data_IF_384329428684
#
_entry.id   IF_384329428684
#
_cell.length_a   1.000
_cell.length_b   1.000
_cell.length_c   1.000
_cell.angle_alpha   90.00
_cell.angle_beta   90.00
_cell.angle_gamma   90.00
#
_symmetry.space_group_name_H-M   'P 1'
#
loop_
_entity.id
_entity.type
_entity.pdbx_description
1 polymer ?
#
# COMPACT_ATOMS: atom_id res chain seq x y z
N UNK A 1 8.32 -19.32 15.92
CA UNK A 1 7.34 -20.11 15.86
C UNK A 1 7.61 -21.69 15.51
N UNK A 2 6.38 -22.45 15.68
CA UNK A 2 6.94 -24.10 15.16
C UNK A 2 6.24 -23.78 13.41
N UNK A 3 7.40 -24.08 12.53
CA UNK A 3 7.15 -23.68 10.94
C UNK A 3 5.89 -24.83 10.70
N UNK A 4 5.09 -25.06 11.52
CA UNK A 4 4.40 -26.39 10.66
C UNK A 4 2.84 -25.52 10.06
N UNK A 5 2.63 -25.48 9.25
CA UNK A 5 1.95 -25.53 7.97
C UNK A 5 0.38 -25.64 8.71
N UNK A 6 0.48 -26.66 9.73
CA UNK A 6 -1.01 -26.89 10.70
C UNK A 6 -1.44 -25.54 11.69
N UNK A 7 0.09 -25.48 12.31
CA UNK A 7 -0.07 -24.53 12.95
C UNK A 7 -0.41 -23.24 13.03
N UNK A 8 0.53 -22.51 11.89
CA UNK A 8 0.14 -21.32 11.29
C UNK A 8 -1.27 -21.20 10.87
N UNK A 9 -1.75 -22.04 10.07
CA UNK A 9 -3.22 -22.38 9.53
C UNK A 9 -3.92 -21.68 11.01
N UNK A 10 -3.75 -22.71 11.57
CA UNK A 10 -5.17 -22.77 12.96
C UNK A 10 -4.61 -20.99 13.72
N UNK A 11 -3.39 -20.52 13.92
CA UNK A 11 -3.08 -19.35 14.45
C UNK A 11 -4.02 -18.48 13.84
N UNK A 12 -3.52 -18.42 12.08
CA UNK A 12 -4.66 -17.36 11.18
C UNK A 12 -5.63 -17.21 10.84
N UNK A 13 -6.72 -18.71 11.54
CA UNK A 13 -7.65 -18.68 11.80
C UNK A 13 -8.20 -17.79 13.03
N UNK A 14 -7.61 -18.51 14.08
CA UNK A 14 -8.08 -18.07 15.65
C UNK A 14 -7.92 -16.42 15.65
N UNK A 15 -6.81 -15.70 14.95
CA UNK A 15 -6.98 -14.22 14.87
C UNK A 15 -7.82 -13.74 13.83
N UNK A 16 -7.83 -14.80 13.05
CA UNK A 16 -9.21 -14.18 11.87
C UNK A 16 -11.00 -14.05 12.43
N UNK A 17 -10.92 -15.45 13.32
CA UNK A 17 -12.33 -15.77 13.89
C UNK A 17 -12.60 -14.49 14.91
N UNK A 18 -11.87 -14.61 16.20
CA UNK A 18 -11.41 -13.64 17.05
C UNK A 18 -11.64 -11.97 16.58
N UNK A 19 -11.37 -11.42 15.13
CA UNK A 19 -11.23 -10.08 15.07
C UNK A 19 -10.33 -8.95 15.36
N UNK A 20 -9.08 -10.12 15.76
CA UNK A 20 -7.96 -9.41 16.26
C UNK A 20 -6.71 -8.98 15.03
N UNK A 21 -7.49 -7.97 14.48
CA UNK A 21 -6.75 -7.31 13.04
C UNK A 21 -5.30 -7.32 13.19
N UNK A 22 -4.56 -6.40 14.41
CA UNK A 22 -2.97 -6.37 14.22
C UNK A 22 -2.32 -7.54 14.26
N UNK A 23 -2.98 -8.37 15.07
CA UNK A 23 -1.80 -9.33 15.67
C UNK A 23 -2.25 -10.61 14.34
N UNK A 24 -3.29 -10.40 13.61
CA UNK A 24 -3.15 -11.33 12.22
C UNK A 24 -2.36 -10.78 11.14
N UNK A 25 -2.37 -9.33 11.13
CA UNK A 25 -1.59 -8.89 10.21
C UNK A 25 0.40 -9.28 10.64
N UNK A 26 0.44 -8.90 11.51
CA UNK A 26 1.50 -9.79 12.20
C UNK A 26 2.43 -11.22 11.85
N UNK A 27 1.31 -11.74 12.34
CA UNK A 27 1.02 -13.29 11.62
C UNK A 27 1.56 -13.04 10.51
N UNK A 28 1.02 -12.98 9.60
CA UNK A 28 0.70 -12.65 7.92
C UNK A 28 2.10 -12.32 7.50
N UNK A 29 2.95 -10.84 8.09
CA UNK A 29 4.32 -10.67 8.45
C UNK A 29 4.95 -11.96 8.19
N UNK A 30 5.11 -12.31 8.89
CA UNK A 30 5.99 -13.80 9.49
C UNK A 30 6.00 -14.62 8.59
N UNK A 31 4.69 -14.78 8.50
CA UNK A 31 4.10 -16.22 7.47
C UNK A 31 4.91 -16.09 5.74
N UNK A 32 4.94 -14.61 5.68
CA UNK A 32 5.05 -14.33 4.33
C UNK A 32 6.97 -14.44 4.79
N UNK A 33 7.35 -14.23 5.12
CA UNK A 33 8.68 -14.06 5.62
C UNK A 33 9.22 -15.91 5.01
N UNK A 34 8.50 -16.34 6.16
CA UNK A 34 8.96 -18.20 6.13
C UNK A 34 8.50 -18.49 5.19
N UNK A 35 7.99 -18.48 4.62
CA UNK A 35 6.59 -18.98 3.27
C UNK A 35 7.47 -19.45 2.63
N UNK A 36 8.65 -19.42 1.86
CA UNK A 36 9.53 -20.70 1.46
C UNK A 36 9.75 -21.76 2.02
N UNK A 37 9.64 -21.53 3.41
CA UNK A 37 9.62 -23.01 4.10
C UNK A 37 8.35 -24.08 4.49
N UNK A 38 7.15 -23.56 4.24
CA UNK A 38 6.26 -23.64 4.66
C UNK A 38 5.30 -23.83 2.78
N UNK A 39 6.15 -23.26 1.76
CA UNK A 39 5.07 -23.84 0.40
C UNK A 39 5.42 -25.41 0.29
N UNK A 40 6.66 -26.06 0.73
CA UNK A 40 6.66 -27.35 0.35
C UNK A 40 5.87 -28.01 0.84
N UNK A 41 4.95 -28.10 2.20
CA UNK A 41 4.43 -28.99 3.03
C UNK A 41 3.58 -28.91 3.48
N UNK A 42 3.24 -27.55 2.35
CA UNK A 42 1.45 -26.53 2.78
C UNK A 42 0.35 -27.97 2.15
N UNK A 43 -0.84 -28.43 2.49
CA UNK A 43 -1.78 -28.97 1.96
C UNK A 43 -2.66 -28.00 1.09
N UNK A 44 -3.44 -28.51 0.09
CA UNK A 44 -4.35 -27.62 -0.35
C UNK A 44 -5.41 -26.70 0.33
N UNK A 45 -5.81 -27.56 1.40
CA UNK A 45 -7.16 -27.13 2.40
C UNK A 45 -6.38 -25.90 3.00
N UNK A 46 -4.95 -26.24 3.61
CA UNK A 46 -4.40 -25.20 4.59
C UNK A 46 -4.19 -23.92 3.87
N UNK A 47 -3.57 -23.61 2.19
CA UNK A 47 -3.11 -22.94 1.29
C UNK A 47 -4.88 -22.25 1.30
N UNK A 48 -5.52 -22.88 1.06
CA UNK A 48 -7.12 -21.84 0.62
C UNK A 48 -7.30 -21.40 1.57
N UNK A 49 -7.28 -21.86 2.79
CA UNK A 49 -7.64 -21.30 3.75
C UNK A 49 -6.34 -19.87 4.47
N UNK A 50 -5.32 -20.08 4.27
CA UNK A 50 -4.76 -18.60 4.35
C UNK A 50 -4.67 -17.66 3.38
N UNK A 51 -5.31 -18.30 1.76
CA UNK A 51 -5.21 -17.43 0.93
C UNK A 51 -6.20 -16.50 0.50
N UNK A 52 -7.42 -17.37 1.09
CA UNK A 52 -9.04 -16.53 1.16
C UNK A 52 -8.85 -15.88 2.49
N UNK A 53 -8.14 -15.97 3.53
CA UNK A 53 -7.86 -14.77 5.12
C UNK A 53 -7.09 -13.94 4.48
N UNK A 54 -5.91 -14.08 3.26
CA UNK A 54 -4.82 -13.02 2.26
C UNK A 54 -6.19 -12.39 1.99
N UNK A 55 -7.19 -12.51 1.25
CA UNK A 55 -7.92 -11.85 0.21
C UNK A 55 -8.75 -11.22 1.08
N UNK A 56 -9.32 -11.63 2.09
CA UNK A 56 -10.00 -10.54 2.84
C UNK A 56 -9.85 -9.49 3.76
N UNK A 57 -8.19 -9.89 3.68
CA UNK A 57 -7.17 -8.64 4.76
C UNK A 57 -6.49 -7.76 3.30
N UNK A 58 -7.04 -7.96 1.94
CA UNK A 58 -6.04 -7.35 0.49
C UNK A 58 -4.25 -7.40 0.64
N UNK A 59 -4.23 -8.52 1.31
CA UNK A 59 -2.74 -9.12 1.15
C UNK A 59 -2.59 -10.69 0.32
N UNK A 60 -3.45 -11.28 -0.46
CA UNK A 60 -3.43 -12.39 -1.38
C UNK A 60 -2.21 -12.31 -2.37
N UNK A 61 -2.22 -10.59 -2.78
CA UNK A 61 -1.00 -10.80 -4.35
C UNK A 61 0.28 -10.73 -3.60
N UNK A 62 0.32 -10.14 -2.46
CA UNK A 62 1.92 -10.72 -1.80
C UNK A 62 2.17 -12.09 -1.44
N UNK A 63 1.32 -12.85 -1.43
CA UNK A 63 1.54 -14.38 -1.27
C UNK A 63 1.28 -14.94 -2.54
N UNK A 64 0.47 -14.54 -3.51
CA UNK A 64 1.22 -15.28 -4.92
C UNK A 64 2.79 -15.25 -5.16
N UNK A 65 3.21 -13.51 -5.19
CA UNK A 65 4.07 -13.46 -5.55
C UNK A 65 5.54 -14.31 -4.59
N UNK A 66 5.09 -14.95 -3.64
CA UNK A 66 5.78 -15.72 -2.34
C UNK A 66 5.52 -17.68 -2.98
N UNK A 67 4.37 -17.31 -3.80
CA UNK A 67 4.27 -19.22 -3.88
C UNK A 67 4.79 -19.54 -4.95
N UNK A 68 5.56 -20.78 -4.96
CA UNK A 68 6.36 -21.60 -6.31
C UNK A 68 5.63 -22.76 -6.21
N UNK A 69 5.90 -23.80 -5.67
CA UNK A 69 5.91 -24.89 -5.61
C UNK A 69 4.10 -25.30 -5.38
N UNK A 70 3.70 -24.41 -5.01
CA UNK A 70 2.30 -24.35 -4.78
C UNK A 70 1.51 -23.98 -5.67
N UNK A 71 1.74 -23.00 -6.54
CA UNK A 71 0.85 -22.61 -7.29
C UNK A 71 0.39 -23.57 -8.29
N UNK A 72 0.67 -24.69 -8.23
CA UNK A 72 -0.12 -26.24 -9.02
C UNK A 72 -1.46 -26.35 -8.75
N UNK A 73 -1.38 -26.16 -7.34
CA UNK A 73 -3.02 -25.83 -7.13
C UNK A 73 -4.11 -25.28 -7.31
N UNK A 74 -3.27 -23.72 -7.83
CA UNK A 74 -3.67 -22.92 -8.58
C UNK A 74 -4.63 -23.45 -10.02
N UNK A 75 -3.95 -23.93 -10.99
CA UNK A 75 -4.23 -25.10 -11.98
C UNK A 75 -5.08 -25.71 -12.23
N UNK A 76 -4.74 -26.41 -10.72
CA UNK A 76 -6.25 -27.52 -10.48
C UNK A 76 -7.51 -27.07 -10.24
N UNK A 77 -8.48 -27.73 -10.80
CA UNK A 77 -10.14 -27.04 -10.70
C UNK A 77 -10.40 -27.84 -9.11
N UNK A 78 -9.72 -27.59 -7.98
CA UNK A 78 -9.94 -27.73 -6.38
C UNK A 78 -10.99 -27.16 -6.53
N UNK A 79 -11.78 -27.87 -4.93
CA UNK A 79 -12.69 -27.01 -4.35
C UNK A 79 -12.55 -26.21 -3.27
N UNK A 80 -11.68 -26.48 -2.81
CA UNK A 80 -10.88 -25.44 -1.60
C UNK A 80 -10.65 -24.15 -2.64
N UNK A 81 -10.11 -23.81 -3.45
CA UNK A 81 -9.67 -22.66 -4.31
C UNK A 81 -10.42 -22.09 -4.94
N UNK A 82 -11.76 -22.45 -5.39
CA UNK A 82 -12.72 -22.24 -6.43
C UNK A 82 -13.36 -20.62 -6.00
N UNK A 83 -13.72 -20.19 -4.68
CA UNK A 83 -13.86 -18.71 -4.65
C UNK A 83 -13.08 -18.04 -4.82
N UNK A 84 -11.55 -18.49 -4.27
CA UNK A 84 -10.42 -17.30 -4.84
C UNK A 84 -10.54 -16.84 -5.85
N UNK A 85 -10.67 -18.37 -7.05
CA UNK A 85 -10.19 -18.07 -8.13
C UNK A 85 -11.44 -17.17 -9.29
N UNK A 86 -12.55 -17.44 -8.46
CA UNK A 86 -13.64 -16.90 -8.98
C UNK A 86 -13.93 -15.19 -8.53
N UNK A 87 -13.35 -14.60 -7.32
CA UNK A 87 -13.00 -13.47 -6.93
C UNK A 87 -11.40 -12.77 -8.37
N UNK A 88 -10.55 -13.88 -8.35
CA UNK A 88 -9.83 -13.42 -9.02
C UNK A 88 -9.86 -12.65 -10.68
N UNK A 89 -11.02 -13.98 -10.99
CA UNK A 89 -11.29 -13.61 -12.39
C UNK A 89 -11.97 -12.51 -12.55
N UNK A 90 -13.11 -12.64 -11.67
CA UNK A 90 -14.16 -11.04 -11.46
C UNK A 90 -12.79 -10.15 -11.60
N UNK A 91 -12.42 -9.84 -10.43
CA UNK A 91 -11.47 -8.52 -10.37
C UNK A 91 -10.74 -8.53 -11.35
N UNK A 92 -9.76 -9.21 -12.29
CA UNK A 92 -9.40 -8.62 -13.63
C UNK A 92 -10.13 -9.50 -14.73
N UNK A 93 -11.27 -9.13 -14.58
CA UNK A 93 -12.56 -9.01 -15.76
C UNK A 93 -11.67 -10.54 -17.01
N UNK A 94 -11.44 -11.05 -16.15
CA UNK A 94 -11.20 -12.55 -17.33
C UNK A 94 -12.46 -13.13 -17.35
N UNK A 95 -13.77 -12.89 -16.73
CA UNK A 95 -14.92 -13.32 -16.55
C UNK A 95 -15.61 -12.54 -16.32
N UNK A 96 -17.42 -11.79 -17.22
CA UNK A 96 -18.20 -11.07 -17.00
C UNK A 96 -18.96 -11.38 -15.73
N UNK A 97 -19.87 -10.42 -15.55
CA UNK A 97 -20.71 -10.22 -14.40
C UNK A 97 -21.50 -11.73 -13.95
N UNK A 98 -21.98 -11.55 -15.21
CA UNK A 98 -23.17 -13.15 -15.44
C UNK A 98 -22.72 -14.34 -15.41
N UNK A 99 -21.54 -14.82 -15.48
CA UNK A 99 -20.99 -15.93 -15.85
C UNK A 99 -20.31 -15.79 -14.41
N UNK A 100 -19.73 -14.62 -13.94
CA UNK A 100 -19.18 -15.02 -12.05
C UNK A 100 -20.24 -15.22 -11.56
N UNK A 101 -21.81 -14.53 -11.64
CA UNK A 101 -23.06 -14.76 -10.63
C UNK A 101 -23.02 -16.39 -10.79
N UNK A 102 -23.25 -16.90 -11.97
CA UNK A 102 -23.52 -18.33 -12.11
C UNK A 102 -22.81 -19.09 -11.39
N UNK A 103 -21.60 -18.46 -11.58
CA UNK A 103 -20.17 -19.64 -10.88
C UNK A 103 -20.50 -19.77 -9.43
N UNK A 104 -20.55 -18.29 -9.26
CA UNK A 104 -21.08 -17.84 -7.76
C UNK A 104 -22.21 -18.62 -6.88
N UNK A 105 -23.27 -18.66 -7.49
CA UNK A 105 -24.52 -19.31 -7.05
C UNK A 105 -24.14 -20.91 -7.39
N UNK A 106 -23.35 -21.40 -8.13
CA UNK A 106 -22.93 -23.19 -8.24
C UNK A 106 -21.70 -23.50 -6.83
N UNK A 107 -20.88 -22.38 -6.62
CA UNK A 107 -19.80 -22.43 -5.43
C UNK A 107 -20.47 -22.22 -4.10
N UNK A 108 -21.43 -21.07 -3.63
CA UNK A 108 -21.55 -20.73 -2.51
C UNK A 108 -22.07 -22.02 -1.55
N UNK A 109 -22.76 -22.64 -2.25
CA UNK A 109 -23.63 -23.96 -1.49
C UNK A 109 -22.53 -25.55 -1.29
N UNK A 110 -21.62 -25.22 -1.93
CA UNK A 110 -20.53 -26.72 -2.36
C UNK A 110 -19.36 -26.44 -1.47
N UNK A 111 -19.11 -25.00 -0.81
CA UNK A 111 -17.74 -24.85 -0.47
C UNK A 111 -17.85 -25.59 1.28
N UNK A 112 -17.24 -26.78 1.29
CA UNK A 112 -17.36 -27.35 2.77
C UNK A 112 -16.10 -26.99 3.48
N UNK A 113 -14.94 -26.35 2.58
CA UNK A 113 -13.69 -26.82 3.52
C UNK A 113 -13.61 -25.40 4.13
N UNK A 114 -14.21 -24.39 4.22
CA UNK A 114 -13.75 -23.29 4.89
C UNK A 114 -14.68 -23.23 5.77
N UNK A 115 -14.44 -22.60 7.48
CA UNK A 115 -15.57 -22.47 8.28
C UNK A 115 -16.43 -21.28 8.40
N UNK A 116 -17.82 -21.96 8.68
CA UNK A 116 -19.08 -20.95 8.58
C UNK A 116 -18.60 -19.28 8.77
N UNK A 117 -17.54 -18.83 9.28
CA UNK A 117 -17.59 -17.47 9.56
C UNK A 117 -16.70 -16.53 8.60
N UNK A 118 -15.73 -17.96 8.35
CA UNK A 118 -14.52 -17.19 7.31
C UNK A 118 -15.53 -17.09 5.84
N UNK A 119 -16.35 -18.25 5.24
CA UNK A 119 -17.41 -18.18 4.35
C UNK A 119 -18.28 -16.84 4.39
N UNK A 120 -18.82 -16.92 5.25
CA UNK A 120 -19.84 -15.91 4.93
C UNK A 120 -18.88 -14.30 4.67
N UNK A 121 -18.03 -14.16 5.17
CA UNK A 121 -16.55 -13.35 5.18
C UNK A 121 -16.55 -12.86 3.57
N UNK A 122 -16.24 -14.20 3.18
CA UNK A 122 -15.33 -14.40 1.81
C UNK A 122 -16.98 -14.13 0.17
N UNK A 123 -17.62 -14.72 0.88
CA UNK A 123 -19.29 -14.65 -0.09
C UNK A 123 -19.54 -13.07 0.20
N UNK A 124 -19.42 -12.45 1.42
CA UNK A 124 -20.08 -11.16 1.48
C UNK A 124 -18.97 -9.96 0.37
N UNK A 125 -17.88 -10.60 0.48
CA UNK A 125 -16.36 -9.65 -0.41
C UNK A 125 -16.83 -10.21 -1.93
N UNK A 126 -17.22 -11.36 -2.19
CA UNK A 126 -17.62 -11.23 -3.74
C UNK A 126 -18.86 -10.74 -3.93
N UNK A 127 -19.98 -10.78 -3.29
CA UNK A 127 -21.21 -10.28 -3.61
C UNK A 127 -20.89 -8.43 -3.79
N UNK A 128 -20.36 -7.99 -2.56
CA UNK A 128 -20.17 -6.98 -2.91
C UNK A 128 -19.33 -6.43 -4.25
N UNK A 129 -17.96 -7.23 -4.50
CA UNK A 129 -17.36 -7.03 -6.17
C UNK A 129 -18.46 -7.18 -7.35
N UNK A 130 -19.47 -8.21 -7.01
CA UNK A 130 -20.17 -8.30 -7.92
C UNK A 130 -21.05 -7.01 -8.13
N UNK A 131 -21.74 -6.48 -7.22
CA UNK A 131 -22.61 -5.81 -7.45
C UNK A 131 -22.27 -4.09 -7.65
N UNK A 132 -20.63 -4.39 -7.33
CA UNK A 132 -19.89 -2.61 -7.94
C UNK A 132 -19.39 -3.59 -9.79
N UNK A 133 -19.51 -4.31 -10.03
CA UNK A 133 -18.97 -4.72 -11.39
C UNK A 133 -20.17 -4.31 -12.40
N UNK A 134 -21.75 -4.75 -11.97
CA UNK A 134 -23.37 -4.52 -11.60
C UNK A 134 -23.15 -2.70 -12.21
N UNK A 135 -23.42 -2.46 -10.99
CA UNK A 135 -23.37 -0.75 -11.03
C UNK A 135 -22.84 -0.11 -12.27
N UNK A 136 -21.33 -0.59 -12.44
CA UNK A 136 -20.47 0.07 -13.46
C UNK A 136 -20.92 -0.04 -14.82
N UNK A 137 -21.94 -1.81 -15.00
CA UNK A 137 -22.20 -2.09 -16.43
C UNK A 137 -23.14 -1.02 -16.75
N UNK A 138 -24.26 -1.04 -15.92
CA UNK A 138 -25.16 0.26 -15.67
C UNK A 138 -25.05 1.39 -16.24
N UNK A 139 -24.25 2.43 -15.29
CA UNK A 139 -24.11 3.51 -15.58
C UNK A 139 -23.24 3.56 -17.18
N UNK A 140 -22.27 2.78 -17.05
CA UNK A 140 -21.45 2.84 -18.84
C UNK A 140 -23.24 2.52 -19.70
N UNK A 141 -23.67 1.40 -19.50
CA UNK A 141 -25.00 1.28 -20.20
C UNK A 141 -26.13 2.91 -20.88
N UNK A 142 -26.34 3.54 -19.77
CA UNK A 142 -26.78 4.42 -19.32
C UNK A 142 -26.15 5.11 -20.36
N UNK A 143 -25.08 5.72 -20.00
CA UNK A 143 -24.04 6.98 -20.57
C UNK A 143 -24.22 6.74 -21.99
N UNK A 144 -23.79 4.95 -22.47
CA UNK A 144 -24.13 4.98 -23.90
C UNK A 144 -25.54 5.34 -24.81
N UNK A 145 -26.60 5.35 -24.08
CA UNK A 145 -27.71 5.64 -24.07
C UNK A 145 -28.44 7.07 -24.50
N UNK A 146 -27.57 7.77 -23.42
CA UNK A 146 -27.31 9.25 -23.35
C UNK A 146 -26.60 9.93 -25.07
N UNK A 147 -25.70 9.09 -24.96
CA UNK A 147 -24.93 9.72 -26.21
C UNK A 147 -25.90 9.35 -27.33
N UNK A 148 -26.07 8.50 -27.68
CA UNK A 148 -26.58 7.23 -28.55
C UNK A 148 -27.62 9.01 -29.36
N UNK A 149 -28.28 9.72 -28.10
CA UNK A 149 -29.38 10.61 -28.40
C UNK A 149 -28.80 12.00 -28.49
N UNK A 150 -27.74 12.43 -28.42
CA UNK A 150 -27.18 13.31 -29.10
C UNK A 150 -26.67 13.26 -30.37
N UNK A 151 -27.35 13.65 -31.29
CA UNK A 151 -26.91 13.92 -33.03
C UNK A 151 -25.71 14.41 -32.98
N UNK A 152 -24.96 13.51 -33.11
CA UNK A 152 -22.95 14.24 -32.76
C UNK A 152 -23.22 15.29 -34.24
N UNK A 153 -23.32 16.47 -34.10
CA UNK A 153 -22.00 17.57 -34.40
C UNK A 153 -21.04 17.02 -34.34
N UNK A 154 -20.05 16.44 -35.60
CA UNK A 154 -19.02 16.13 -35.50
C UNK A 154 -18.00 16.95 -34.88
N UNK A 155 -18.15 16.24 -33.41
CA UNK A 155 -16.93 17.32 -32.28
C UNK A 155 -15.41 16.23 -33.03
N UNK A 156 -14.45 17.07 -33.11
CA UNK A 156 -13.30 16.62 -33.29
C UNK A 156 -12.65 16.03 -32.70
N UNK A 157 -12.66 14.71 -32.40
CA UNK A 157 -12.36 14.17 -30.88
C UNK A 157 -10.70 14.00 -31.08
N UNK A 158 -9.71 14.94 -29.78
CA UNK A 158 -8.73 15.13 -29.91
C UNK A 158 -8.05 13.74 -29.90
N UNK A 159 -6.60 13.90 -31.20
CA UNK A 159 -5.82 13.04 -31.11
C UNK A 159 -4.62 12.94 -29.84
N UNK A 160 -3.90 11.86 -29.22
CA UNK A 160 -3.35 12.11 -27.77
C UNK A 160 -2.13 11.30 -28.58
N UNK A 161 -0.57 11.29 -28.24
CA UNK A 161 0.06 10.35 -28.15
C UNK A 161 0.41 9.80 -26.56
N UNK A 162 0.47 10.76 -25.78
CA UNK A 162 1.08 10.42 -24.20
C UNK A 162 0.04 10.35 -23.27
N UNK A 163 -0.17 9.18 -22.29
CA UNK A 163 -1.31 9.37 -21.23
C UNK A 163 -0.61 9.03 -19.99
N UNK A 164 -1.11 10.12 -18.45
CA UNK A 164 -1.01 10.27 -17.50
C UNK A 164 -1.26 8.93 -16.74
N UNK A 165 -0.66 8.09 -15.61
CA UNK A 165 -1.45 7.12 -14.99
C UNK A 165 -1.88 7.45 -13.76
N UNK A 166 -3.02 7.95 -13.70
CA UNK A 166 -4.01 8.17 -12.61
C UNK A 166 -3.18 6.95 -11.44
N UNK A 167 -2.94 7.81 -9.88
CA UNK A 167 -3.16 6.69 -8.76
C UNK A 167 -4.11 6.30 -8.28
N UNK A 168 -4.55 5.25 -8.07
CA UNK A 168 -5.45 4.17 -7.82
C UNK A 168 -6.78 5.12 -7.28
N UNK A 169 -6.58 6.05 -6.24
CA UNK A 169 -7.71 6.68 -5.37
C UNK A 169 -8.31 8.05 -5.74
N UNK A 170 -7.61 8.85 -6.98
CA UNK A 170 -7.69 9.98 -6.79
C UNK A 170 -9.23 10.82 -7.46
N UNK A 171 -10.09 11.32 -7.26
CA UNK A 171 -11.06 11.98 -7.46
C UNK A 171 -10.69 13.21 -8.60
N UNK A 172 -9.48 13.57 -8.40
CA UNK A 172 -8.91 14.92 -8.85
C UNK A 172 -7.73 15.10 -9.03
N UNK A 173 -7.47 16.02 -9.86
CA UNK A 173 -5.82 16.57 -10.41
C UNK A 173 -5.04 16.78 -9.38
N UNK A 174 -3.86 16.40 -9.51
CA UNK A 174 -2.68 15.92 -8.35
C UNK A 174 -2.28 16.99 -7.87
N UNK A 175 -2.41 17.70 -8.56
CA UNK A 175 -1.58 19.61 -8.47
C UNK A 175 -2.17 20.60 -8.11
N UNK A 176 -3.58 20.51 -8.20
CA UNK A 176 -4.27 21.63 -8.14
C UNK A 176 -6.11 21.14 -7.49
N UNK A 177 -6.43 20.08 -7.29
CA UNK A 177 -8.30 19.86 -6.85
C UNK A 177 -8.55 20.06 -7.75
N UNK A 178 -8.61 19.75 -8.92
CA UNK A 178 -9.71 20.29 -10.19
C UNK A 178 -10.66 18.73 -10.07
N UNK A 179 -11.46 18.91 -10.46
CA UNK A 179 -11.99 17.45 -10.85
C UNK A 179 -11.58 16.88 -12.22
N UNK A 180 -11.43 15.77 -12.23
CA UNK A 180 -11.63 15.05 -13.26
C UNK A 180 -12.90 15.28 -14.66
N UNK A 181 -13.00 15.16 -15.91
CA UNK A 181 -13.89 15.04 -17.03
C UNK A 181 -13.61 13.55 -17.14
N UNK A 182 -14.73 13.16 -18.03
CA UNK A 182 -14.64 11.84 -18.78
C UNK A 182 -14.19 12.31 -20.27
N UNK A 183 -13.66 11.99 -21.27
CA UNK A 183 -13.68 12.69 -22.24
C UNK A 183 -13.07 11.67 -23.12
N UNK A 184 -13.71 11.83 -24.67
CA UNK A 184 -13.52 10.82 -25.79
C UNK A 184 -12.42 11.07 -26.34
N UNK A 185 -11.26 10.23 -26.62
CA UNK A 185 -10.05 10.82 -26.93
C UNK A 185 -9.78 9.51 -27.68
N UNK A 186 -8.81 10.27 -29.21
CA UNK A 186 -8.09 9.11 -29.66
C UNK A 186 -6.76 9.10 -29.80
N UNK A 187 -6.22 7.77 -28.88
CA UNK A 187 -5.13 7.38 -28.40
C UNK A 187 -4.36 6.81 -29.01
N UNK A 188 -2.99 7.06 -29.33
CA UNK A 188 -2.20 6.72 -30.17
C UNK A 188 -1.26 5.21 -29.62
N UNK A 189 -1.89 3.89 -30.42
CA UNK A 189 -0.98 2.49 -30.28
C UNK A 189 0.18 2.59 -31.30
N UNK A 190 1.64 1.94 -30.69
CA UNK A 190 2.39 2.09 -31.22
C UNK A 190 3.00 0.06 -30.91
N UNK A 191 3.64 -0.12 -32.40
CA UNK A 191 3.65 -1.49 -32.39
C UNK A 191 4.64 -2.07 -31.50
N UNK A 192 5.92 -1.23 -30.34
CA UNK A 192 7.19 -1.88 -29.80
C UNK A 192 7.18 -0.34 -29.01
N UNK A 193 8.16 -0.90 -28.07
CA UNK A 193 8.35 0.08 -27.09
C UNK A 193 9.61 1.10 -27.81
N UNK A 194 9.51 2.22 -27.81
CA UNK A 194 10.21 3.15 -28.67
C UNK A 194 9.78 3.54 -30.10
N UNK A 195 8.90 3.12 -30.81
CA UNK A 195 9.01 2.89 -32.22
C UNK A 195 8.62 4.56 -32.22
N UNK A 196 8.77 5.29 -33.02
CA UNK A 196 8.46 6.74 -33.97
C UNK A 196 7.09 6.73 -34.27
N UNK A 197 6.70 5.52 -34.74
CA UNK A 197 6.00 5.27 -35.92
C UNK A 197 4.19 4.61 -35.04
N UNK A 198 3.50 5.46 -35.09
CA UNK A 198 2.05 5.29 -34.68
C UNK A 198 1.48 4.17 -35.54
N UNK A 199 1.60 3.18 -34.98
CA UNK A 199 0.63 1.92 -35.95
C UNK A 199 -0.86 2.08 -36.05
N UNK A 200 -1.75 2.61 -35.01
CA UNK A 200 -2.78 3.06 -34.93
C UNK A 200 -3.59 3.77 -34.15
N UNK A 201 -4.95 4.49 -34.27
CA UNK A 201 -5.47 5.09 -33.20
C UNK A 201 -6.51 4.28 -32.64
N UNK A 202 -6.96 3.77 -31.07
CA UNK A 202 -7.64 4.09 -30.53
C UNK A 202 -8.53 4.56 -30.08
N UNK A 203 -10.27 4.51 -29.77
CA UNK A 203 -10.75 5.21 -29.13
C UNK A 203 -11.38 5.32 -27.79
N UNK A 204 -10.94 5.81 -26.91
CA UNK A 204 -10.93 5.33 -25.46
C UNK A 204 -11.60 6.63 -24.54
N UNK A 205 -12.05 5.96 -23.66
CA UNK A 205 -12.33 6.76 -22.55
C UNK A 205 -11.17 7.68 -21.55
N UNK A 206 -10.47 9.12 -21.47
CA UNK A 206 -9.61 9.26 -20.45
C UNK A 206 -10.19 10.36 -19.68
N UNK A 207 -9.34 10.50 -18.48
CA UNK A 207 -10.02 11.46 -17.63
C UNK A 207 -8.91 12.98 -17.65
N UNK A 208 -9.53 13.63 -18.52
CA UNK A 208 -9.36 14.92 -18.67
C UNK A 208 -9.43 16.08 -17.42
N UNK A 209 -8.44 16.55 -17.06
CA UNK A 209 -8.40 17.48 -15.13
C UNK A 209 -9.06 18.92 -16.16
N UNK A 210 -10.22 19.63 -15.80
CA UNK A 210 -10.98 20.66 -16.39
C UNK A 210 -9.63 21.83 -16.11
N UNK A 211 -9.52 22.48 -16.88
CA UNK A 211 -8.61 23.20 -17.08
C UNK A 211 -7.10 23.02 -17.37
N UNK A 212 -6.94 21.55 -17.73
CA UNK A 212 -5.70 21.51 -18.45
C UNK A 212 -5.66 20.78 -19.39
N UNK A 213 -4.56 20.90 -20.35
CA UNK A 213 -4.48 19.69 -21.13
C UNK A 213 -3.77 18.76 -21.37
N UNK A 214 -4.08 18.17 -20.02
CA UNK A 214 -3.44 16.58 -19.64
C UNK A 214 -4.49 15.59 -19.09
N UNK A 215 -4.03 14.80 -20.15
CA UNK A 215 -5.01 13.00 -20.31
C UNK A 215 -4.31 12.30 -19.00
N UNK A 216 -5.39 11.50 -18.45
CA UNK A 216 -4.84 10.68 -16.97
C UNK A 216 -5.74 8.97 -17.61
N UNK A 217 -4.79 7.91 -17.46
CA UNK A 217 -5.59 6.84 -17.54
C UNK A 217 -5.24 5.85 -15.82
N UNK A 218 -6.95 5.35 -16.01
CA UNK A 218 -6.63 4.27 -14.60
C UNK A 218 -6.09 3.22 -14.86
N UNK A 219 -5.69 2.15 -14.45
CA UNK A 219 -4.78 0.81 -14.08
C UNK A 219 -5.51 -0.48 -14.78
N UNK A 220 -7.33 0.14 -14.89
CA UNK A 220 -8.19 -0.72 -15.10
C UNK A 220 -8.57 -0.73 -16.64
N UNK A 221 -8.20 0.55 -16.79
CA UNK A 221 -8.41 1.01 -18.13
C UNK A 221 -7.10 0.64 -19.13
N UNK A 222 -5.97 0.86 -18.68
CA UNK A 222 -4.62 0.51 -19.05
C UNK A 222 -4.64 -1.40 -19.73
N UNK A 223 -5.11 -1.86 -18.16
CA UNK A 223 -4.93 -3.48 -18.24
C UNK A 223 -5.77 -3.64 -19.82
N UNK A 224 -6.91 -3.22 -19.71
CA UNK A 224 -8.13 -3.59 -20.43
C UNK A 224 -7.29 -2.99 -21.86
N UNK A 225 -6.85 -1.94 -22.47
CA UNK A 225 -6.44 -1.57 -23.39
C UNK A 225 -5.06 -2.38 -23.46
N UNK A 226 -4.30 -2.68 -22.79
CA UNK A 226 -3.12 -3.77 -23.17
C UNK A 226 -3.77 -5.23 -23.61
N UNK A 227 -4.39 -5.48 -22.96
CA UNK A 227 -5.51 -6.63 -23.13
C UNK A 227 -5.61 -6.55 -24.85
N UNK A 228 -6.93 -5.62 -25.24
CA UNK A 228 -7.57 -5.60 -26.26
C UNK A 228 -6.60 -5.33 -27.40
N UNK A 229 -5.25 -5.47 -27.37
CA UNK A 229 -4.03 -4.30 -27.50
C UNK A 229 -3.06 -5.03 -27.70
N UNK A 230 -3.34 -6.91 -27.22
CA UNK A 230 -1.66 -7.66 -27.21
C UNK A 230 -0.40 -7.32 -27.90
N UNK A 231 0.45 -7.64 -27.72
CA UNK A 231 2.02 -7.67 -28.55
C UNK A 231 2.12 -5.65 -28.75
N UNK A 232 1.17 -4.68 -28.36
CA UNK A 232 1.57 -3.42 -28.76
C UNK A 232 1.75 -2.85 -27.35
N UNK A 233 2.29 -1.21 -27.51
CA UNK A 233 2.51 -0.60 -26.40
C UNK A 233 1.92 1.25 -26.53
N UNK A 234 1.55 1.14 -25.25
CA UNK A 234 0.87 2.92 -25.49
C UNK A 234 1.83 3.44 -24.01
N UNK A 235 2.15 4.75 -24.70
CA UNK A 235 3.01 5.81 -24.35
C UNK A 235 2.18 6.16 -22.75
N UNK A 236 2.53 5.21 -21.51
CA UNK A 236 2.17 5.89 -20.36
C UNK A 236 3.38 6.91 -19.69
N UNK A 237 3.00 7.66 -19.40
CA UNK A 237 3.56 8.63 -18.34
C UNK A 237 3.46 8.42 -17.30
N UNK A 238 4.75 8.16 -16.14
CA UNK A 238 4.08 7.57 -14.70
C UNK A 238 4.19 9.07 -14.08
N UNK A 239 3.61 9.41 -13.47
CA UNK A 239 3.56 10.60 -12.57
C UNK A 239 4.43 10.31 -11.71
N UNK A 240 5.93 11.18 -11.21
CA UNK A 240 6.87 10.89 -10.60
C UNK A 240 5.59 10.09 -8.67
N UNK A 241 5.98 9.11 -8.17
CA UNK A 241 5.16 8.47 -7.60
C UNK A 241 5.87 9.36 -6.25
N UNK A 242 6.65 9.93 -6.59
CA UNK A 242 6.83 10.89 -4.75
C UNK A 242 6.25 12.60 -5.42
N UNK A 243 5.22 12.79 -5.80
CA UNK A 243 4.43 14.17 -6.14
C UNK A 243 3.30 14.08 -4.76
N UNK A 244 4.03 14.51 -3.84
CA UNK A 244 2.77 14.81 -2.51
C UNK A 244 1.78 15.64 -2.56
N UNK A 245 0.11 14.75 -2.51
CA UNK A 245 -0.96 15.55 -2.44
C UNK A 245 -0.70 15.91 -0.89
N UNK A 246 -0.54 17.44 -1.36
CA UNK A 246 -0.81 18.51 0.09
C UNK A 246 -2.56 18.33 0.40
N UNK A 247 -2.79 17.44 1.16
CA UNK A 247 -4.48 17.41 2.09
C UNK A 247 -4.71 18.93 2.63
N UNK A 248 -3.77 20.26 2.80
CA UNK A 248 -3.90 21.15 3.67
C UNK A 248 -4.83 22.40 2.49
N UNK A 249 -4.93 22.46 1.46
CA UNK A 249 -5.48 23.25 0.99
C UNK A 249 -7.51 22.49 0.34
N UNK A 250 -7.62 21.90 0.86
CA UNK A 250 -9.37 21.09 0.73
C UNK A 250 -10.48 21.86 1.57
N UNK A 251 -9.65 22.55 2.98
CA UNK A 251 -10.76 22.80 3.90
C UNK A 251 -10.77 23.94 4.67
N UNK A 252 -11.41 25.31 4.30
CA UNK A 252 -11.59 26.10 5.18
C UNK A 252 -12.77 26.90 4.60
N UNK A 253 -14.38 27.14 5.49
CA UNK A 253 -15.20 27.75 5.28
C UNK A 253 -16.14 26.63 5.18
N UNK A 254 -16.55 26.08 6.46
CA UNK A 254 -17.59 27.35 7.40
C UNK A 254 -17.98 26.58 8.44
N UNK A 255 -17.53 26.60 9.81
CA UNK A 255 -18.69 26.34 10.99
C UNK A 255 -19.04 25.21 11.58
N UNK A 256 -17.89 24.82 12.30
CA UNK A 256 -17.69 24.59 13.72
C UNK A 256 -16.20 23.85 14.26
N UNK A 257 -15.84 23.83 14.86
CA UNK A 257 -14.50 23.49 15.39
C UNK A 257 -14.44 22.09 15.95
N UNK A 258 -13.85 21.16 15.61
CA UNK A 258 -13.42 19.76 16.73
C UNK A 258 -12.31 19.21 16.08
N UNK A 259 -11.02 19.31 16.19
CA UNK A 259 -9.82 18.43 15.40
C UNK A 259 -9.46 17.11 16.31
N UNK A 260 -9.43 16.04 15.82
CA UNK A 260 -8.82 14.59 16.23
C UNK A 260 -7.75 14.28 14.68
N UNK A 261 -6.73 14.27 15.18
CA UNK A 261 -5.33 14.69 16.58
C UNK A 261 -4.51 14.37 15.70
N UNK A 262 -4.11 16.31 15.52
CA UNK A 262 -2.88 16.87 15.66
C UNK A 262 -2.05 16.19 17.03
N UNK A 263 -1.24 15.87 17.35
CA UNK A 263 -0.47 15.48 18.41
C UNK A 263 0.34 17.32 18.95
N UNK A 264 -0.35 17.72 19.02
CA UNK A 264 0.19 19.21 19.24
C UNK A 264 0.94 19.19 20.77
N UNK A 265 1.14 18.07 21.16
CA UNK A 265 2.24 17.96 22.52
C UNK A 265 2.70 16.92 22.45
N UNK A 266 4.04 16.66 20.78
CA UNK A 266 5.05 16.56 20.96
C UNK A 266 5.80 16.80 21.89
N UNK A 267 6.27 16.46 22.55
CA UNK A 267 7.09 17.13 23.34
C UNK A 267 8.63 16.40 23.10
N UNK A 268 9.88 17.43 22.65
CA UNK A 268 11.02 16.87 23.00
C UNK A 268 11.60 16.17 23.64
N UNK A 269 11.73 14.72 23.14
CA UNK A 269 12.87 13.96 24.37
C UNK A 269 13.93 14.21 25.06
N UNK A 270 13.22 14.42 26.25
CA UNK A 270 14.57 14.76 27.47
C UNK A 270 15.60 13.33 27.56
N UNK A 271 17.21 13.57 27.86
CA UNK A 271 17.96 12.51 28.04
C UNK A 271 18.24 12.55 29.64
N UNK A 272 18.05 13.10 30.26
CA UNK A 272 17.99 13.15 31.43
C UNK A 272 17.15 11.63 32.38
N UNK A 273 17.76 11.20 33.24
CA UNK A 273 16.97 10.10 33.65
C UNK A 273 16.30 10.74 34.99
N UNK A 274 15.28 10.93 35.01
CA UNK A 274 14.47 10.78 36.16
C UNK A 274 13.46 9.79 36.69
N UNK A 275 13.35 9.67 37.90
CA UNK A 275 12.73 7.79 38.09
C UNK A 275 10.90 8.05 37.55
N UNK A 276 10.25 9.26 37.80
CA UNK A 276 9.22 9.33 36.87
C UNK A 276 8.60 8.89 35.67
N UNK A 277 9.67 9.18 34.80
CA UNK A 277 9.38 8.89 33.36
C UNK A 277 9.41 7.56 32.55
N UNK A 278 9.64 6.86 33.65
CA UNK A 278 9.51 5.00 32.97
C UNK A 278 8.61 4.73 32.61
N UNK A 279 6.88 4.96 32.66
CA UNK A 279 6.19 4.14 32.18
C UNK A 279 5.35 4.58 31.31
N UNK A 280 4.93 6.52 30.66
CA UNK A 280 4.60 6.96 29.64
C UNK A 280 4.73 6.75 28.48
N UNK A 281 5.79 7.16 28.06
CA UNK A 281 6.63 7.06 27.10
C UNK A 281 7.97 5.82 26.17
N UNK A 282 7.53 4.71 27.17
CA UNK A 282 8.12 3.52 26.38
C UNK A 282 8.01 2.60 25.78
N UNK A 283 7.26 2.57 24.98
CA UNK A 283 6.48 1.99 23.79
C UNK A 283 7.64 1.95 22.85
N UNK A 284 8.69 1.63 23.03
CA UNK A 284 9.90 1.35 22.22
C UNK A 284 10.04 0.51 22.23
N UNK A 285 9.53 -0.78 21.26
CA UNK A 285 9.55 -2.40 20.97
C UNK A 285 11.45 -2.65 21.40
N UNK A 286 11.98 -3.25 22.57
CA UNK A 286 12.87 -3.70 22.73
C UNK A 286 13.97 -4.89 21.85
N UNK A 287 13.10 -5.40 21.06
CA UNK A 287 13.54 -5.96 19.44
C UNK A 287 13.90 -5.50 18.88
N UNK A 288 13.32 -4.20 18.54
CA UNK A 288 13.83 -3.33 17.72
C UNK A 288 15.80 -3.27 17.77
N UNK A 289 16.38 -4.53 17.32
CA UNK A 289 17.78 -4.15 17.40
C UNK A 289 17.88 -3.13 16.64
N UNK A 290 18.58 -2.09 16.95
CA UNK A 290 18.16 -0.38 16.17
C UNK A 290 17.77 -0.09 14.80
N UNK A 291 16.46 0.41 14.27
CA UNK A 291 16.29 0.61 13.15
C UNK A 291 17.26 1.68 12.38
N UNK A 292 17.87 2.15 13.52
CA UNK A 292 19.00 3.30 13.17
C UNK A 292 20.22 2.55 12.67
N UNK A 293 20.40 1.62 13.72
CA UNK A 293 21.78 0.77 13.25
C UNK A 293 21.54 0.20 11.78
N UNK A 294 20.33 -0.16 11.41
CA UNK A 294 19.79 -0.88 9.91
C UNK A 294 20.10 0.04 8.40
N UNK A 295 19.38 1.23 9.30
CA UNK A 295 19.94 2.17 8.01
C UNK A 295 21.69 2.63 8.09
N UNK A 296 22.34 2.18 9.18
CA UNK A 296 23.92 2.15 9.18
C UNK A 296 24.23 3.55 10.05
N UNK A 297 23.08 3.93 11.09
CA UNK A 297 23.70 5.19 11.93
C UNK A 297 24.72 4.01 13.66
N UNK A 298 25.84 4.69 13.17
CA UNK A 298 26.23 4.45 15.05
C UNK A 298 27.56 5.28 15.07
N UNK A 299 27.97 5.38 16.01
CA UNK A 299 28.86 6.43 16.38
C UNK A 299 30.14 6.11 16.51
N UNK A 300 30.75 4.59 16.70
CA UNK A 300 32.01 4.56 16.36
C UNK A 300 32.35 4.20 14.59
N UNK A 301 33.27 4.51 14.55
CA UNK A 301 33.76 4.43 12.58
C UNK A 301 32.62 5.80 11.69
N UNK A 302 32.29 6.61 12.81
CA UNK A 302 31.65 7.46 11.09
C UNK A 302 31.81 9.00 12.19
N UNK A 303 32.04 9.63 11.06
CA UNK A 303 31.93 11.46 10.83
C UNK A 303 30.73 12.16 11.70
N UNK A 304 30.76 13.29 12.35
CA UNK A 304 29.59 13.98 12.51
C UNK A 304 28.39 14.11 11.26
N UNK A 305 29.30 14.61 10.42
CA UNK A 305 28.65 14.27 8.78
C UNK A 305 28.16 13.54 8.46
N UNK A 306 28.81 12.48 7.71
CA UNK A 306 28.07 11.02 7.99
C UNK A 306 26.69 10.45 8.62
N UNK A 307 27.32 10.67 9.96
CA UNK A 307 25.92 10.57 10.97
C UNK A 307 24.81 11.64 10.76
N UNK A 308 25.33 12.46 10.38
CA UNK A 308 23.86 13.75 9.90
C UNK A 308 23.32 13.20 8.62
N UNK A 309 24.20 12.85 7.73
CA UNK A 309 23.66 12.73 6.29
C UNK A 309 22.45 11.36 6.37
N UNK A 310 23.07 10.25 7.34
CA UNK A 310 21.96 9.54 7.53
C UNK A 310 20.70 9.41 8.13
N UNK A 311 20.88 10.20 9.13
CA UNK A 311 19.61 10.70 10.10
C UNK A 311 18.74 12.01 9.45
N UNK A 312 19.39 13.09 8.24
CA UNK A 312 18.70 13.55 8.06
C UNK A 312 18.07 13.13 6.35
N UNK A 313 18.89 12.53 6.00
CA UNK A 313 18.68 11.55 4.40
C UNK A 313 17.84 10.53 4.65
N UNK A 314 18.21 9.37 5.84
CA UNK A 314 17.98 7.80 5.49
C UNK A 314 16.74 7.98 6.55
N UNK A 315 17.21 8.14 8.05
CA UNK A 315 16.75 8.31 9.12
C UNK A 315 15.17 8.38 9.17
N UNK A 316 15.34 10.34 9.43
CA UNK A 316 14.36 10.88 9.18
C UNK A 316 13.41 10.76 8.07
N UNK A 317 13.54 10.49 7.03
CA UNK A 317 12.50 10.19 5.93
C UNK A 317 12.01 8.91 6.19
N UNK A 318 12.47 7.86 6.71
CA UNK A 318 11.98 6.56 6.69
C UNK A 318 11.25 6.53 8.27
N UNK A 319 11.62 6.75 9.02
CA UNK A 319 11.31 6.14 10.37
C UNK A 319 10.28 7.47 11.07
N UNK A 320 10.62 8.68 10.60
CA UNK A 320 10.35 9.97 11.18
C UNK A 320 10.73 10.07 12.34
N UNK A 321 10.87 11.65 12.62
CA UNK A 321 11.97 12.33 13.41
C UNK A 321 11.31 11.93 14.99
N UNK A 322 9.87 11.78 15.10
CA UNK A 322 9.38 11.75 16.58
C UNK A 322 9.86 9.99 16.91
N UNK A 323 9.94 9.12 16.17
CA UNK A 323 10.41 8.03 16.31
C UNK A 323 12.02 8.06 16.79
N UNK A 324 13.03 8.81 15.38
CA UNK A 324 14.08 8.92 15.00
C UNK A 324 14.73 9.75 16.60
N UNK A 325 14.38 10.93 16.86
CA UNK A 325 14.71 11.49 18.58
C UNK A 325 13.72 10.71 19.78
N UNK A 326 12.94 9.97 19.57
CA UNK A 326 12.94 9.19 20.71
C UNK A 326 14.28 7.90 20.48
N UNK A 327 14.20 7.13 19.75
CA UNK A 327 15.25 6.34 19.48
C UNK A 327 16.72 6.54 20.33
N UNK A 328 17.61 7.67 19.45
CA UNK A 328 18.48 8.25 20.09
C UNK A 328 18.24 8.83 21.33
N UNK A 329 17.16 9.74 22.16
CA UNK A 329 16.83 9.65 23.23
C UNK A 329 17.26 8.80 24.36
N UNK A 330 16.83 7.51 24.00
CA UNK A 330 16.37 6.57 24.55
C UNK A 330 17.82 5.86 24.43
N UNK A 331 18.67 5.75 23.93
CA UNK A 331 20.15 5.39 23.48
C UNK A 331 20.36 5.94 24.78
N UNK A 332 20.39 7.11 24.67
CA UNK A 332 21.29 8.43 25.51
C UNK A 332 20.68 7.34 27.51
N UNK A 333 19.59 7.79 27.66
CA UNK A 333 19.33 7.53 28.86
C UNK A 333 19.46 5.84 29.36
N UNK A 334 19.48 4.87 28.25
CA UNK A 334 20.37 3.40 28.45
C UNK A 334 21.35 3.00 28.73
N UNK A 335 22.02 4.01 27.89
CA UNK A 335 23.70 4.25 28.50
C UNK A 335 23.78 4.74 29.98
N UNK A 336 23.08 5.99 30.24
CA UNK A 336 23.32 6.84 31.80
C UNK A 336 23.04 5.93 32.43
N UNK A 337 21.93 5.13 32.42
CA UNK A 337 21.05 4.44 33.72
C UNK A 337 22.03 2.99 34.27
N UNK A 338 22.94 2.70 33.20
CA UNK A 338 23.88 1.51 33.83
C UNK A 338 24.64 2.10 34.93
N UNK A 339 25.39 1.06 35.85
CA UNK A 339 26.44 1.61 37.00
C UNK A 339 27.64 1.95 36.20
N UNK A 340 28.04 3.47 36.57
CA UNK A 340 29.43 4.57 35.92
C UNK A 340 29.08 4.24 34.05
N UNK A 341 27.96 3.94 34.02
CA UNK A 341 27.37 4.31 32.75
C UNK A 341 27.69 5.82 31.78
N UNK A 342 27.90 6.98 32.08
CA UNK A 342 27.80 8.20 32.07
C UNK A 342 29.29 8.22 31.60
N UNK A 343 30.38 8.20 33.12
CA UNK A 343 31.77 7.94 32.49
C UNK A 343 32.05 6.86 31.63
N UNK A 344 31.60 5.80 31.26
CA UNK A 344 31.99 4.68 30.58
C UNK A 344 31.64 5.05 28.95
N UNK A 345 30.73 5.55 29.10
CA UNK A 345 30.14 5.86 27.79
C UNK A 345 29.82 7.37 27.16
N UNK A 346 30.53 8.40 27.64
CA UNK A 346 30.83 9.64 27.80
C UNK A 346 30.87 9.78 26.38
N UNK A 347 31.78 9.44 25.33
CA UNK A 347 31.97 9.64 23.60
C UNK A 347 30.63 9.57 23.17
N UNK A 348 30.10 8.70 23.44
CA UNK A 348 28.39 7.51 22.90
C UNK A 348 27.80 8.87 23.24
N UNK A 349 27.20 9.11 24.49
CA UNK A 349 26.52 9.97 25.10
C UNK A 349 26.66 11.58 24.82
N UNK A 350 28.07 12.16 24.16
CA UNK A 350 27.94 12.95 23.97
C UNK A 350 27.65 13.28 22.19
N UNK A 351 28.10 11.98 21.73
CA UNK A 351 27.66 12.51 20.64
C UNK A 351 25.89 11.98 20.09
N UNK A 352 25.62 11.41 20.68
CA UNK A 352 23.60 11.10 20.39
C UNK A 352 23.00 12.76 21.14
N UNK A 353 23.82 12.83 22.13
CA UNK A 353 22.86 14.50 22.49
C UNK A 353 23.39 15.51 21.51
N UNK A 354 24.63 15.75 21.14
CA UNK A 354 25.04 16.35 19.56
C UNK A 354 23.45 16.55 18.68
N UNK A 355 24.03 15.05 17.93
CA UNK A 355 23.14 14.54 17.00
C UNK A 355 21.68 14.76 16.78
N UNK A 356 21.00 14.89 18.64
CA UNK A 356 19.65 14.77 18.92
C UNK A 356 19.58 16.91 18.99
N UNK A 357 20.36 17.25 19.28
CA UNK A 357 20.27 18.56 19.69
C UNK A 357 20.45 19.10 18.19
N UNK A 358 21.10 18.76 17.01
CA UNK A 358 20.86 19.53 15.48
C UNK A 358 19.78 19.02 15.04
N UNK A 359 19.08 17.60 15.29
CA UNK A 359 17.40 17.03 14.83
C UNK A 359 16.58 18.31 15.34
N UNK A 360 16.82 18.51 16.70
CA UNK A 360 16.33 19.76 17.35
C UNK A 360 16.17 21.27 16.48
N UNK A 361 17.50 21.43 16.44
CA UNK A 361 17.57 23.17 15.73
C UNK A 361 17.29 22.83 14.35
N UNK A 362 17.17 21.66 13.50
CA UNK A 362 16.82 21.58 12.08
C UNK A 362 15.55 21.29 12.01
N UNK A 363 14.70 20.71 12.69
CA UNK A 363 13.35 20.35 12.30
C UNK A 363 12.24 20.32 13.56
N UNK A 364 12.70 20.85 14.84
CA UNK A 364 11.69 21.53 15.95
C UNK A 364 11.88 22.51 16.39
N UNK A 365 11.19 23.62 15.42
CA UNK A 365 10.68 24.98 15.48
C UNK A 365 9.32 24.69 15.78
N UNK A 366 9.06 25.16 16.98
CA UNK A 366 7.26 24.74 18.03
C UNK A 366 6.38 25.10 16.13
N UNK A 367 6.54 24.78 15.05
CA UNK A 367 5.47 25.45 14.30
C UNK A 367 5.85 24.37 13.04
N UNK A 368 5.57 23.48 13.28
CA UNK A 368 6.55 22.23 12.48
C UNK A 368 5.39 21.58 11.26
N UNK A 369 5.93 20.95 10.25
CA UNK A 369 5.01 19.91 9.98
C UNK A 369 5.83 19.21 9.70
N UNK A 370 5.57 17.57 9.90
CA UNK A 370 5.85 16.77 9.82
C UNK A 370 6.66 16.40 8.14
N UNK A 371 8.08 16.46 8.37
CA UNK A 371 8.68 15.43 6.54
C UNK A 371 7.96 13.89 6.58
N UNK A 372 6.96 13.23 6.01
CA UNK A 372 6.63 12.03 6.08
C UNK A 372 7.62 10.97 5.59
N UNK A 373 7.47 9.86 6.46
CA UNK A 373 8.12 8.55 5.55
C UNK A 373 7.49 7.46 5.10
N UNK A 374 8.37 7.36 3.93
CA UNK A 374 7.80 6.09 2.73
C UNK A 374 8.54 4.92 3.35
N UNK A 375 8.21 4.04 4.19
CA UNK A 375 8.55 2.64 4.43
C UNK A 375 8.75 1.87 3.51
N UNK A 376 9.45 2.25 1.96
CA UNK A 376 9.34 0.75 1.23
C UNK A 376 10.79 0.51 1.52
N UNK A 377 11.04 -0.63 1.69
CA UNK A 377 12.56 -1.41 1.84
C UNK A 377 13.45 -1.62 0.11
N UNK A 378 14.62 -1.75 0.90
CA UNK A 378 15.33 -2.46 -0.27
C UNK A 378 16.64 -2.89 0.54
N UNK A 379 16.62 -4.29 0.34
CA UNK A 379 17.90 -5.61 0.81
C UNK A 379 17.97 -5.95 -0.15
N UNK A 380 18.91 -5.86 -1.08
CA UNK A 380 19.67 -6.73 -2.38
C UNK A 380 21.37 -5.92 -2.10
N UNK A 381 21.90 -6.48 -1.57
CA UNK A 381 23.35 -7.17 -1.95
C UNK A 381 24.00 -7.88 -0.91
#
# INVERSE_FOLDING_TARGET
MSNSPEAITEMVRCYFTYALKEELQLIYNDLLIEWEFIDYDISEQQLSTILNIALIIGRDMELLDKMDSTLKYLEEPGTGLSLYQLYYDLNNGVIDYSTGKEKFDNIKNKTTVIANCEQHRLLSLLEHTLLKEHSEIMDNTENKLKENKEEVTKQEVPSIKTVKKLPIKTKFHPKKNVPFEKVSVSLAIYKFKNSKNIHEYSQTYLLKSKGYQEYFITMKQLRKLKRDKEGYWIEVVYLDENFNFDKKSMLNLKDSIEPQQNDKNFKWPTTEINEETSESENNIDLNSKSALRDLGYRITGLSRKERWDILANKAVPKLGLKRVANMIAYLVRGRKSMKDGIKRNRNSITEWEYDLQKLKDKYYRKDFVWPFTDIKKNLHK
#
